data_IF_992202309573
#
_entry.id   IF_992202309573
#
_cell.length_a   1.000
_cell.length_b   1.000
_cell.length_c   1.000
_cell.angle_alpha   90.00
_cell.angle_beta   90.00
_cell.angle_gamma   90.00
#
_symmetry.space_group_name_H-M   'P 1'
#
loop_
_entity.id
_entity.type
_entity.pdbx_description
1 polymer ?
#
# COMPACT_ATOMS: atom_id res chain seq x y z
N UNK A 1 4.99 6.35 15.37
CA UNK A 1 5.06 4.86 15.47
C UNK A 1 6.35 4.70 15.46
N UNK A 2 6.44 3.89 16.84
CA UNK A 2 8.25 3.62 16.79
C UNK A 2 8.56 2.41 15.80
N UNK A 3 7.45 1.80 15.04
CA UNK A 3 7.50 0.76 14.53
C UNK A 3 6.10 1.01 13.36
N UNK A 4 6.15 0.66 12.32
CA UNK A 4 5.04 0.45 11.54
C UNK A 4 5.42 -0.75 10.52
N UNK A 5 4.23 -1.58 10.85
CA UNK A 5 3.91 -3.20 9.73
C UNK A 5 4.46 -3.30 8.46
N UNK A 6 4.40 -1.83 7.94
CA UNK A 6 4.13 -1.79 6.22
C UNK A 6 5.96 -1.69 5.68
N UNK A 7 6.89 -1.02 7.21
CA UNK A 7 8.14 -0.74 7.08
C UNK A 7 9.03 -1.92 7.32
N UNK A 8 8.51 -3.02 8.38
CA UNK A 8 8.65 -3.72 8.63
C UNK A 8 8.97 -5.26 7.99
N UNK A 9 7.55 -4.91 7.17
CA UNK A 9 7.34 -5.76 6.04
C UNK A 9 8.27 -6.07 4.80
N UNK A 10 8.41 -4.49 4.51
CA UNK A 10 9.25 -4.00 2.99
C UNK A 10 11.03 -4.53 3.96
N UNK A 11 11.03 -4.29 4.79
CA UNK A 11 12.81 -4.71 5.31
C UNK A 11 13.02 -6.16 5.22
N UNK A 12 11.75 -7.07 5.51
CA UNK A 12 11.91 -8.02 5.66
C UNK A 12 11.90 -8.83 4.34
N UNK A 13 11.20 -8.59 3.40
CA UNK A 13 11.28 -8.87 1.37
C UNK A 13 12.24 -8.17 0.76
N UNK A 14 12.67 -7.28 0.86
CA UNK A 14 13.67 -6.54 -0.16
C UNK A 14 15.04 -7.37 -0.25
N UNK A 15 15.02 -6.98 -1.71
CA UNK A 15 16.49 -8.20 -2.67
C UNK A 15 15.95 -9.47 -2.62
N UNK A 16 14.67 -9.96 -2.21
CA UNK A 16 14.28 -11.23 -3.01
C UNK A 16 13.67 -11.64 -4.16
N UNK A 17 13.80 -12.68 -4.41
CA UNK A 17 13.48 -13.03 -5.91
C UNK A 17 11.76 -14.01 -5.80
N UNK A 18 10.61 -13.52 -5.62
CA UNK A 18 9.60 -14.50 -5.57
C UNK A 18 8.86 -14.33 -6.94
N UNK A 19 8.08 -15.63 -7.49
CA UNK A 19 7.55 -15.82 -8.54
C UNK A 19 7.78 -14.94 -9.58
N UNK A 20 9.29 -15.06 -9.99
CA UNK A 20 9.95 -14.35 -11.27
C UNK A 20 10.06 -12.84 -11.23
N UNK A 21 9.72 -12.29 -9.75
CA UNK A 21 10.32 -10.83 -9.85
C UNK A 21 11.65 -10.85 -8.29
N UNK A 22 12.18 -9.82 -8.87
CA UNK A 22 13.11 -9.23 -8.15
C UNK A 22 12.91 -8.45 -7.23
N UNK A 23 12.82 -8.54 -5.69
CA UNK A 23 12.04 -7.34 -5.15
C UNK A 23 12.85 -6.18 -4.45
N UNK A 24 12.12 -4.98 -4.97
CA UNK A 24 12.87 -3.72 -4.70
C UNK A 24 11.83 -3.04 -3.06
N UNK A 25 12.37 -3.08 -2.31
CA UNK A 25 11.87 -2.52 -1.27
C UNK A 25 12.10 -1.42 -0.94
N UNK A 26 11.15 -0.15 -0.50
CA UNK A 26 11.18 0.80 0.04
C UNK A 26 10.10 1.42 0.61
N UNK A 27 10.70 2.40 1.48
CA UNK A 27 10.25 3.34 2.41
C UNK A 27 9.60 4.62 2.27
N UNK A 28 8.70 4.47 2.06
CA UNK A 28 7.52 6.22 1.74
C UNK A 28 7.99 7.49 3.02
N UNK A 29 8.71 7.97 3.61
CA UNK A 29 8.12 9.30 4.54
C UNK A 29 6.47 9.30 4.51
N UNK A 30 5.29 9.70 5.76
CA UNK A 30 4.47 10.09 5.14
C UNK A 30 5.09 11.99 5.36
N UNK A 31 5.15 12.37 4.41
CA UNK A 31 5.76 13.99 4.23
C UNK A 31 4.75 14.34 3.11
N UNK A 32 4.12 14.72 3.08
CA UNK A 32 3.13 15.67 2.04
C UNK A 32 3.84 16.65 1.08
N UNK A 33 5.16 17.48 1.65
CA UNK A 33 5.66 18.15 0.57
C UNK A 33 6.93 17.45 0.25
N UNK A 34 7.30 16.00 0.65
CA UNK A 34 8.73 15.55 -0.07
C UNK A 34 8.49 14.14 -0.49
N UNK A 35 7.09 13.13 -0.03
CA UNK A 35 6.88 11.46 0.07
C UNK A 35 7.00 12.16 -2.03
N UNK A 36 6.33 12.37 -2.16
CA UNK A 36 6.05 12.52 -4.25
C UNK A 36 7.52 12.39 -4.77
N UNK A 37 8.34 13.40 -4.37
CA UNK A 37 9.85 13.59 -4.80
C UNK A 37 10.89 12.03 -4.92
N UNK A 38 10.57 11.76 -3.57
CA UNK A 38 11.33 10.39 -3.06
C UNK A 38 10.61 9.34 -4.09
N UNK A 39 9.10 9.10 -4.30
CA UNK A 39 8.26 8.42 -5.12
C UNK A 39 8.83 8.84 -6.33
N UNK A 40 8.89 9.76 -6.91
CA UNK A 40 9.62 9.71 -8.28
C UNK A 40 11.03 9.24 -8.47
N UNK A 41 11.97 9.70 -7.55
CA UNK A 41 12.98 8.90 -7.69
C UNK A 41 13.01 7.60 -7.30
N UNK A 42 12.65 6.60 -6.66
CA UNK A 42 12.20 5.21 -6.80
C UNK A 42 12.00 4.38 -8.31
N UNK A 43 10.66 5.78 -8.68
CA UNK A 43 10.09 5.13 -10.21
C UNK A 43 11.40 5.40 -11.08
N UNK A 44 11.78 6.46 -11.08
CA UNK A 44 13.10 6.66 -12.50
C UNK A 44 14.56 5.50 -12.07
N UNK A 45 14.47 5.31 -10.86
CA UNK A 45 15.71 4.65 -10.69
C UNK A 45 15.37 3.16 -10.90
N UNK A 46 14.26 2.48 -11.03
CA UNK A 46 13.82 1.09 -10.78
C UNK A 46 12.54 0.91 -11.74
N UNK A 47 11.91 2.12 -12.82
CA UNK A 47 11.80 1.06 -13.59
C UNK A 47 10.18 -0.45 -13.03
N UNK A 48 9.62 0.12 -12.39
CA UNK A 48 9.11 -0.99 -12.03
C UNK A 48 7.62 -1.52 -12.40
N UNK A 49 7.60 -2.50 -13.21
CA UNK A 49 6.83 -3.74 -14.03
C UNK A 49 5.55 -3.80 -12.80
N UNK A 50 5.39 -3.37 -11.63
CA UNK A 50 4.32 -3.97 -10.48
C UNK A 50 4.86 -3.01 -9.55
N UNK A 51 4.16 -2.06 -8.81
CA UNK A 51 4.08 -1.29 -7.69
C UNK A 51 3.17 -1.64 -6.22
N UNK A 52 3.40 -2.12 -5.70
CA UNK A 52 2.55 -2.75 -4.15
C UNK A 52 2.88 -2.02 -3.27
N UNK A 53 1.87 -1.15 -3.33
CA UNK A 53 2.16 0.07 -1.58
C UNK A 53 1.39 -1.10 -0.40
N UNK A 54 2.35 -0.69 0.62
CA UNK A 54 1.62 -1.52 1.84
C UNK A 54 1.44 -0.11 2.88
N UNK A 55 1.03 -0.47 3.89
CA UNK A 55 0.37 0.64 4.40
C UNK A 55 -0.36 0.13 5.85
N UNK A 56 -0.61 0.56 7.06
CA UNK A 56 -0.87 -0.13 8.56
C UNK A 56 -2.64 0.58 8.53
N UNK A 57 -3.88 -0.21 8.86
CA UNK A 57 -4.89 0.33 9.05
C UNK A 57 -5.59 -0.45 10.46
N UNK A 58 -6.26 -0.14 11.25
CA UNK A 58 -6.37 -0.78 12.42
C UNK A 58 -7.68 -1.20 12.45
N UNK A 59 -8.07 -2.24 11.10
CA UNK A 59 -8.96 -3.59 10.49
C UNK A 59 -8.51 -4.60 11.01
N UNK A 60 -9.12 -5.48 11.04
CA UNK A 60 -9.45 -7.21 11.41
C UNK A 60 -8.92 -7.95 10.64
N UNK A 61 -8.41 -7.48 9.35
CA UNK A 61 -8.03 -8.68 8.31
C UNK A 61 -7.26 -7.60 7.27
N UNK A 62 -7.05 -8.03 6.53
CA UNK A 62 -6.03 -7.39 5.25
C UNK A 62 -7.08 -7.03 4.30
N UNK A 63 -6.71 -6.00 3.85
CA UNK A 63 -7.46 -5.19 2.76
C UNK A 63 -7.00 -4.50 1.55
N UNK A 64 -7.08 -5.09 0.12
CA UNK A 64 -6.82 -4.86 -1.01
C UNK A 64 -7.04 -3.59 -1.18
N UNK A 65 -7.30 -2.51 -1.54
CA UNK A 65 -7.56 -1.46 -2.22
C UNK A 65 -8.05 -1.54 -4.09
N UNK A 66 -9.27 -1.24 -4.34
CA UNK A 66 -10.17 -1.05 -5.41
C UNK A 66 -9.63 0.44 -6.20
N UNK A 67 -10.30 1.29 -5.29
CA UNK A 67 -10.41 2.61 -5.36
C UNK A 67 -9.78 3.68 -4.61
N UNK A 68 -8.97 4.84 -5.41
CA UNK A 68 -7.91 5.32 -5.17
C UNK A 68 -8.75 7.08 -5.27
N UNK A 69 -9.36 7.60 -4.45
CA UNK A 69 -9.92 8.98 -4.79
C UNK A 69 -9.06 10.16 -4.62
N UNK A 70 -9.77 11.06 -5.51
CA UNK A 70 -9.15 12.69 -5.53
C UNK A 70 -9.56 13.57 -4.05
N UNK A 71 -9.12 13.12 -2.80
CA UNK A 71 -9.18 13.56 -1.47
C UNK A 71 -8.29 13.63 -0.50
N UNK A 72 -8.05 14.74 0.17
CA UNK A 72 -7.28 14.90 1.63
C UNK A 72 -8.25 15.60 2.81
N UNK A 73 -9.13 14.33 3.26
CA UNK A 73 -9.67 14.81 3.77
C UNK A 73 -9.43 14.51 5.75
N UNK A 74 -7.93 14.88 5.60
CA UNK A 74 -7.66 14.66 6.83
C UNK A 74 -7.28 16.24 7.54
N UNK A 75 -7.05 16.67 8.65
CA UNK A 75 -7.02 17.47 9.44
C UNK A 75 -5.84 17.11 10.33
N UNK A 76 -5.23 15.83 10.92
CA UNK A 76 -3.73 14.81 10.97
C UNK A 76 -3.05 15.52 10.58
N UNK A 77 -1.72 16.19 10.92
CA UNK A 77 -0.63 16.48 10.54
C UNK A 77 0.18 15.26 10.09
N UNK A 78 1.04 15.31 9.32
CA UNK A 78 2.04 13.96 8.82
C UNK A 78 2.95 13.97 9.75
N UNK A 79 4.13 13.48 9.96
CA UNK A 79 5.24 13.04 10.48
C UNK A 79 5.84 14.46 10.78
N UNK A 80 5.93 15.12 10.09
CA UNK A 80 6.54 16.75 9.59
C UNK A 80 5.98 17.98 10.72
N UNK A 81 4.57 17.86 10.90
CA UNK A 81 3.54 18.42 11.60
C UNK A 81 2.99 19.16 10.40
N UNK A 82 2.97 18.75 9.00
CA UNK A 82 1.81 19.83 7.76
C UNK A 82 0.51 18.67 7.95
N UNK A 83 0.06 19.67 7.72
CA UNK A 83 -1.11 19.46 7.29
C UNK A 83 -1.82 19.71 5.81
N UNK A 84 -2.24 18.93 4.91
CA UNK A 84 -2.82 19.28 3.44
C UNK A 84 -3.63 20.27 3.45
N UNK A 85 -3.02 21.57 2.78
CA UNK A 85 -3.60 23.22 2.85
C UNK A 85 -5.05 22.66 1.72
N UNK A 86 -4.85 22.02 1.48
CA UNK A 86 -6.30 21.43 -0.17
C UNK A 86 -6.81 20.42 0.72
N UNK A 87 -7.95 19.51 0.53
CA UNK A 87 -8.69 18.71 0.11
C UNK A 87 -8.76 17.71 -0.57
N UNK A 88 -8.52 18.06 -1.87
CA UNK A 88 -7.93 17.69 -3.17
C UNK A 88 -6.52 17.50 -3.31
N UNK A 89 -6.31 16.08 -4.27
CA UNK A 89 -4.85 15.93 -4.06
C UNK A 89 -4.78 16.43 -5.69
N UNK A 90 -4.91 16.61 -6.79
CA UNK A 90 -4.53 17.49 -7.79
C UNK A 90 -6.30 17.76 -8.58
N UNK A 91 -6.14 19.30 -8.52
CA UNK A 91 -7.19 19.74 -8.85
C UNK A 91 -7.70 19.57 -10.79
N UNK A 92 -6.71 19.22 -11.40
CA UNK A 92 -7.03 18.68 -13.20
C UNK A 92 -7.14 17.23 -13.02
N UNK A 93 -6.79 16.61 -12.05
CA UNK A 93 -7.34 15.13 -12.13
C UNK A 93 -8.67 14.78 -11.75
N UNK A 94 -9.00 13.83 -12.32
CA UNK A 94 -10.46 12.94 -12.09
C UNK A 94 -10.32 12.79 -10.83
N UNK A 95 -11.89 12.30 -10.15
CA UNK A 95 -12.72 12.41 -8.82
C UNK A 95 -11.71 11.23 -8.23
N UNK A 96 -11.72 9.91 -9.17
CA UNK A 96 -10.86 9.14 -8.34
C UNK A 96 -10.00 7.75 -9.40
N UNK A 97 -9.10 7.21 -9.43
CA UNK A 97 -9.08 6.09 -10.73
C UNK A 97 -9.37 4.28 -9.56
N UNK A 98 -9.88 3.61 -10.79
CA UNK A 98 -9.44 2.31 -9.94
C UNK A 98 -7.86 1.91 -10.11
N UNK A 99 -7.29 1.01 -8.93
CA UNK A 99 -6.37 -0.10 -9.02
C UNK A 99 -6.31 -0.65 -10.49
N UNK A 100 -5.44 -0.50 -10.82
CA UNK A 100 -4.94 -1.20 -12.65
C UNK A 100 -4.66 -2.32 -11.90
N UNK A 101 -5.05 -3.20 -10.85
CA UNK A 101 -4.44 -4.62 -10.71
C UNK A 101 -5.92 -5.03 -9.87
N UNK A 102 -6.47 -6.26 -10.57
CA UNK A 102 -7.68 -6.42 -9.83
C UNK A 102 -7.59 -7.41 -8.46
N UNK A 103 -7.60 -6.69 -7.60
CA UNK A 103 -7.81 -7.02 -6.15
C UNK A 103 -8.40 -8.20 -6.05
N UNK A 104 -9.50 -8.98 -6.78
CA UNK A 104 -10.38 -10.20 -6.88
C UNK A 104 -9.56 -10.88 -6.52
N UNK A 105 -8.99 -11.73 -7.63
CA UNK A 105 -8.14 -12.92 -7.69
C UNK A 105 -6.85 -12.84 -6.58
N UNK A 106 -6.45 -11.65 -6.25
CA UNK A 106 -5.06 -11.86 -4.48
C UNK A 106 -6.41 -12.06 -3.50
N UNK A 107 -6.94 -11.22 -3.66
CA UNK A 107 -8.01 -11.42 -1.96
C UNK A 107 -8.63 -13.44 -1.99
N UNK A 108 -8.74 -13.69 -3.10
CA UNK A 108 -9.38 -15.13 -2.87
C UNK A 108 -8.02 -16.14 -2.94
N UNK A 109 -6.95 -15.96 -3.29
CA UNK A 109 -5.78 -16.38 -3.09
C UNK A 109 -4.90 -16.26 -2.37
N UNK A 110 -5.27 -15.16 -0.92
CA UNK A 110 -5.02 -15.57 0.07
C UNK A 110 -5.76 -15.92 1.10
N UNK A 111 -7.90 -16.41 0.95
CA UNK A 111 -8.61 -16.78 1.43
C UNK A 111 -8.28 -18.20 1.46
N UNK A 112 -7.92 -18.75 0.28
CA UNK A 112 -7.39 -20.03 -0.12
C UNK A 112 -5.90 -20.60 0.97
N UNK A 113 -5.58 -20.06 1.08
CA UNK A 113 -3.93 -20.03 2.14
C UNK A 113 -4.46 -19.64 3.13
N UNK A 114 -5.95 -19.40 3.63
CA UNK A 114 -6.41 -19.61 5.10
C UNK A 114 -5.63 -18.07 5.94
N UNK A 115 -5.50 -16.82 4.87
CA UNK A 115 -5.45 -15.54 5.46
C UNK A 115 -6.31 -14.73 5.07
N UNK A 116 -7.36 -13.95 6.51
CA UNK A 116 -8.26 -13.37 6.02
C UNK A 116 -7.96 -11.98 5.58
N UNK A 117 -8.95 -11.73 4.54
CA UNK A 117 -9.19 -10.81 3.71
C UNK A 117 -9.90 -10.12 2.70
N UNK A 118 -10.27 -9.30 2.15
CA UNK A 118 -11.45 -8.22 1.30
C UNK A 118 -10.56 -7.17 0.40
N UNK A 119 -11.62 -6.86 -0.87
CA UNK A 119 -11.13 -6.28 -1.41
C UNK A 119 -12.03 -4.88 -0.88
N UNK A 120 -11.06 -3.44 -0.65
CA UNK A 120 -11.60 -2.47 0.24
C UNK A 120 -12.16 -1.37 -1.00
N UNK A 121 -12.93 -0.86 -1.26
CA UNK A 121 -13.64 0.26 -1.98
C UNK A 121 -13.14 1.90 -1.71
N UNK A 122 -12.12 1.93 -0.34
CA UNK A 122 -12.02 3.34 0.30
C UNK A 122 -11.09 2.92 0.91
N UNK A 123 -9.57 3.32 0.47
CA UNK A 123 -8.49 3.83 1.24
C UNK A 123 -8.22 4.43 1.95
N UNK A 124 -8.92 5.30 2.37
CA UNK A 124 -8.89 6.37 3.82
C UNK A 124 -8.72 8.00 2.48
N UNK A 125 -8.66 8.47 3.25
CA UNK A 125 -8.63 9.91 2.51
C UNK A 125 -6.69 10.55 3.26
N UNK A 126 -6.29 9.69 3.54
CA UNK A 126 -4.71 10.20 4.33
C UNK A 126 -3.73 10.08 3.26
N UNK A 127 -2.67 9.63 3.90
CA UNK A 127 -1.31 9.62 3.01
C UNK A 127 -1.48 8.18 2.42
N UNK A 128 -2.23 6.90 2.53
CA UNK A 128 -2.55 5.74 2.00
C UNK A 128 -3.28 5.62 0.65
N UNK A 129 -4.31 6.27 0.48
CA UNK A 129 -5.01 7.36 -0.33
C UNK A 129 -4.13 8.08 -1.23
N UNK A 130 -3.70 9.08 -1.01
CA UNK A 130 -2.43 10.01 -1.58
C UNK A 130 -1.84 9.30 -2.12
N UNK A 131 -0.79 8.35 -1.65
CA UNK A 131 0.24 7.65 -2.22
C UNK A 131 -0.49 6.51 -3.51
N UNK A 132 -1.55 6.21 -3.10
CA UNK A 132 -2.10 5.03 -4.27
C UNK A 132 -2.74 6.10 -5.43
N UNK A 133 -3.64 7.10 -5.19
CA UNK A 133 -3.90 8.20 -6.05
C UNK A 133 -2.78 8.71 -6.99
N UNK A 134 -1.88 8.77 -6.16
CA UNK A 134 -0.71 9.77 -7.13
C UNK A 134 -0.13 9.06 -8.08
N UNK A 135 0.05 7.38 -7.78
CA UNK A 135 0.85 6.38 -8.85
C UNK A 135 0.16 6.41 -10.11
N UNK A 136 -1.35 5.96 -9.68
CA UNK A 136 -2.52 5.14 -10.56
C UNK A 136 -2.74 6.70 -11.64
N UNK A 137 -3.02 7.85 -11.03
CA UNK A 137 -2.72 9.25 -11.82
C UNK A 137 -1.35 9.44 -13.01
N UNK A 138 -0.05 8.80 -12.32
CA UNK A 138 0.97 8.98 -13.45
C UNK A 138 1.15 8.17 -14.28
N UNK A 139 0.06 6.38 -13.37
CA UNK A 139 0.24 5.67 -14.79
C UNK A 139 -0.93 6.07 -15.72
N UNK A 140 -2.02 6.62 -15.45
CA UNK A 140 -3.14 7.06 -16.47
C UNK A 140 -2.78 8.27 -17.12
N UNK A 141 -1.83 9.33 -16.86
CA UNK A 141 -1.70 10.22 -17.83
C UNK A 141 -0.30 9.66 -18.37
N UNK A 142 0.50 8.56 -18.60
CA UNK A 142 1.39 7.45 -19.48
C UNK A 142 3.08 8.22 -18.57
N UNK A 143 2.83 9.16 -17.75
CA UNK A 143 3.89 9.27 -16.90
C UNK A 143 5.18 8.18 -16.27
N UNK A 144 4.38 7.35 -16.25
CA UNK A 144 5.28 5.96 -15.95
C UNK A 144 4.09 4.99 -16.30
N UNK A 145 5.38 3.68 -16.67
CA UNK A 145 4.44 2.61 -16.64
C UNK A 145 4.35 1.40 -15.96
N UNK A 146 3.55 0.76 -15.50
CA UNK A 146 3.30 -0.52 -14.76
C UNK A 146 1.56 -0.63 -14.33
N UNK A 147 1.76 -1.22 -13.30
CA UNK A 147 0.86 -1.54 -12.49
C UNK A 147 0.51 -1.48 -10.68
N UNK A 148 -0.33 -0.89 -10.31
CA UNK A 148 -0.33 -0.84 -9.09
C UNK A 148 -1.12 -1.16 -7.70
N UNK A 149 -1.68 -1.21 -6.62
CA UNK A 149 -2.67 -1.41 -5.85
C UNK A 149 -1.56 -1.13 -4.92
N UNK A 150 -2.84 -1.17 -3.38
CA UNK A 150 -1.90 -0.93 -2.28
C UNK A 150 -3.15 -1.29 -1.00
N UNK A 151 -2.43 -2.19 -0.07
CA UNK A 151 -2.67 -3.31 0.38
C UNK A 151 -3.09 -2.69 2.31
N UNK A 152 -3.60 -2.77 2.92
CA UNK A 152 -3.49 -2.30 4.32
C UNK A 152 -3.24 -3.60 5.13
N UNK A 153 -2.52 -3.40 6.17
CA UNK A 153 -1.74 -4.68 6.83
C UNK A 153 -2.47 -4.17 8.01
N UNK A 154 -2.47 -5.03 9.25
CA UNK A 154 -2.93 -5.05 10.32
C UNK A 154 -1.85 -4.26 11.04
N UNK A 155 -2.11 -4.41 12.38
CA UNK A 155 -0.91 -3.56 13.23
C UNK A 155 0.20 -5.20 14.05
N UNK A 156 0.84 -4.74 13.88
CA UNK A 156 1.52 -5.85 14.84
C UNK A 156 1.19 -6.08 16.32
N UNK A 157 1.37 -7.38 16.96
CA UNK A 157 1.35 -7.48 18.23
C UNK A 157 1.90 -6.66 19.47
N UNK A 158 3.01 -6.03 18.87
CA UNK A 158 4.13 -4.90 19.56
C UNK A 158 3.50 -3.87 19.67
N UNK A 159 2.44 -3.46 18.75
CA UNK A 159 1.94 -2.18 19.04
C UNK A 159 0.53 -2.16 19.96
N UNK A 160 -0.10 -3.34 19.98
CA UNK A 160 -0.96 -3.47 20.98
C UNK A 160 -0.74 -3.22 22.14
N UNK A 161 0.35 -4.53 22.47
CA UNK A 161 1.42 -4.33 23.83
C UNK A 161 1.34 -2.73 24.53
N UNK A 162 2.51 -2.30 23.12
CA UNK A 162 2.67 -1.01 23.75
C UNK A 162 1.43 0.17 24.14
N UNK A 163 0.49 -0.24 23.39
CA UNK A 163 -1.10 0.90 23.54
C UNK A 163 -1.76 0.39 24.62
N UNK A 164 -1.40 -0.74 25.25
CA UNK A 164 -2.42 -1.22 26.02
C UNK A 164 -3.46 -1.49 25.46
N UNK A 165 -4.12 -2.04 24.28
CA UNK A 165 -4.98 -2.15 23.67
C UNK A 165 -5.17 -3.98 23.42
N UNK A 166 -5.46 -4.77 24.47
CA UNK A 166 -5.78 -5.78 24.10
C UNK A 166 -6.42 -6.24 22.98
N UNK A 167 -7.73 -5.76 22.76
CA UNK A 167 -8.85 -6.17 21.83
C UNK A 167 -8.54 -5.80 20.72
N UNK A 168 -7.14 -4.96 20.18
CA UNK A 168 -6.35 -4.98 18.55
C UNK A 168 -6.23 -5.46 17.91
N UNK A 169 -6.81 -6.01 16.68
CA UNK A 169 -7.08 -7.01 16.14
C UNK A 169 -5.43 -6.86 15.62
N UNK A 170 -4.40 -7.81 15.61
CA UNK A 170 -3.16 -8.10 15.46
C UNK A 170 -2.68 -9.10 14.31
N UNK A 171 -1.78 -8.61 13.40
CA UNK A 171 -1.09 -10.19 12.73
C UNK A 171 0.51 -9.97 13.51
N UNK A 172 0.86 -11.15 13.23
CA UNK A 172 2.62 -11.46 13.32
C UNK A 172 3.00 -11.19 12.04
N UNK A 173 4.68 -10.47 12.18
CA UNK A 173 5.56 -9.70 10.87
C UNK A 173 5.22 -11.33 10.20
N UNK A 174 5.80 -12.36 10.38
CA UNK A 174 5.81 -13.34 9.82
C UNK A 174 4.40 -13.86 8.82
N UNK A 175 3.31 -13.25 9.13
CA UNK A 175 1.89 -13.95 8.55
C UNK A 175 1.68 -12.95 7.81
N UNK A 176 2.03 -11.16 7.83
CA UNK A 176 1.76 -10.23 6.97
C UNK A 176 3.51 -10.44 5.74
N UNK A 177 4.39 -10.78 5.86
CA UNK A 177 5.53 -11.53 4.86
C UNK A 177 4.96 -12.25 3.97
N UNK A 178 4.09 -13.48 4.84
CA UNK A 178 3.58 -14.95 4.13
C UNK A 178 2.07 -14.15 3.32
N UNK A 179 1.49 -13.22 3.66
CA UNK A 179 0.58 -12.93 2.82
C UNK A 179 0.78 -11.99 1.53
N UNK A 180 2.06 -11.26 1.41
CA UNK A 180 1.99 -10.23 0.57
C UNK A 180 3.29 -11.24 -0.41
N UNK A 181 4.13 -12.62 0.13
CA UNK A 181 4.24 -13.36 -0.99
C UNK A 181 3.19 -14.46 -1.87
N UNK A 182 2.02 -14.68 -0.92
CA UNK A 182 1.01 -15.03 -1.82
C UNK A 182 0.28 -14.18 -3.04
N UNK A 183 0.40 -12.52 -2.53
CA UNK A 183 -0.23 -11.44 -3.46
C UNK A 183 0.85 -11.86 -4.92
N UNK A 184 2.13 -11.67 -4.68
CA UNK A 184 2.93 -11.73 -5.26
C UNK A 184 2.77 -12.81 -6.13
N UNK A 185 2.72 -14.03 -5.66
CA UNK A 185 2.37 -15.53 -6.73
C UNK A 185 1.45 -15.17 -7.58
N UNK A 186 0.34 -14.92 -7.35
CA UNK A 186 -0.73 -14.68 -7.70
C UNK A 186 -1.00 -13.47 -9.26
N UNK A 187 0.25 -12.59 -8.26
CA UNK A 187 0.54 -11.41 -9.67
C UNK A 187 1.56 -12.36 -11.04
N UNK A 188 1.76 -13.36 -10.45
CA UNK A 188 2.84 -14.13 -11.62
C UNK A 188 2.33 -14.68 -12.43
N UNK A 189 1.25 -15.53 -11.66
CA UNK A 189 0.44 -16.44 -12.50
C UNK A 189 -0.68 -15.75 -13.49
N UNK A 190 -1.14 -14.77 -13.31
CA UNK A 190 -1.82 -13.53 -14.11
C UNK A 190 -1.24 -13.52 -15.62
N UNK A 191 0.41 -13.32 -15.36
CA UNK A 191 0.84 -12.62 -16.54
C UNK A 191 1.41 -13.40 -17.25
N UNK A 192 1.06 -15.06 -16.93
CA UNK A 192 1.49 -16.19 -17.74
C UNK A 192 0.34 -16.40 -18.79
N UNK A 193 -0.51 -16.01 -18.23
CA UNK A 193 -2.05 -16.10 -18.83
C UNK A 193 -2.14 -15.17 -20.30
#
# INVERSE_FOLDING_TARGET
YSVNPSDELVRAISGRRIAGYDIIGATLPLDYATSLDKLEELLAAHDPQVILCCGQASRATISIERIAVNALGTKRADNYGNTPETDVIDVDAPAAYYSNIDPHPLVEALKGEGIPAYVSYHAGTYGCNWILFSILHRIATGKIHGRATFIHLLPLPSQAIKKDKMELATMPLENAVRAIEIVIQALGSADET
#
